data_IF_098148809348
#
_entry.id   IF_098148809348
#
_cell.length_a   1.000
_cell.length_b   1.000
_cell.length_c   1.000
_cell.angle_alpha   90.00
_cell.angle_beta   90.00
_cell.angle_gamma   90.00
#
_symmetry.space_group_name_H-M   'P 1'
#
loop_
_entity.id
_entity.type
_entity.pdbx_description
1 polymer ?
#
# COMPACT_ATOMS: atom_id res chain seq x y z
N UNK A 1 35.50 10.60 -31.98
CA UNK A 1 34.57 10.82 -30.67
C UNK A 1 33.35 10.68 -30.72
N UNK A 2 33.03 9.39 -29.65
CA UNK A 2 31.86 9.06 -29.98
C UNK A 2 30.34 9.34 -29.23
N UNK A 3 29.46 9.21 -30.47
CA UNK A 3 27.89 10.09 -29.97
C UNK A 3 27.56 8.92 -28.85
N UNK A 4 27.17 9.73 -27.85
CA UNK A 4 26.74 9.18 -26.45
C UNK A 4 24.66 8.90 -26.84
N UNK A 5 23.89 8.28 -27.28
CA UNK A 5 22.96 7.48 -27.09
C UNK A 5 22.28 7.31 -25.82
N UNK A 6 21.74 8.28 -25.26
CA UNK A 6 20.43 8.32 -24.17
C UNK A 6 19.28 7.33 -24.90
N UNK A 7 18.63 6.69 -24.09
CA UNK A 7 17.76 5.57 -24.52
C UNK A 7 16.57 5.69 -23.34
N UNK A 8 15.86 6.36 -23.02
CA UNK A 8 14.42 6.69 -22.92
C UNK A 8 13.90 6.30 -23.67
N UNK A 9 12.64 4.88 -23.09
CA UNK A 9 11.84 4.27 -21.86
C UNK A 9 11.77 2.94 -22.85
N UNK A 10 11.12 2.08 -21.91
CA UNK A 10 10.26 2.62 -20.79
C UNK A 10 9.94 1.54 -19.38
N UNK A 11 9.96 2.45 -18.47
CA UNK A 11 9.26 2.42 -17.29
C UNK A 11 7.63 1.81 -17.79
N UNK A 12 7.31 2.41 -18.84
CA UNK A 12 5.56 2.17 -18.97
C UNK A 12 5.97 0.25 -19.45
N UNK A 13 6.78 -0.54 -19.79
CA UNK A 13 6.50 -2.21 -19.96
C UNK A 13 7.03 -2.49 -18.79
N UNK A 14 7.44 -1.83 -17.92
CA UNK A 14 7.74 -2.23 -16.89
C UNK A 14 6.64 -2.19 -15.39
N UNK A 15 5.91 -1.28 -15.44
CA UNK A 15 4.60 -0.85 -15.23
C UNK A 15 3.91 -1.99 -15.25
N UNK A 16 3.59 -2.39 -16.47
CA UNK A 16 2.39 -3.43 -17.50
C UNK A 16 3.06 -4.86 -16.97
N UNK A 17 4.32 -4.89 -16.47
CA UNK A 17 4.87 -6.41 -15.73
C UNK A 17 4.23 -6.13 -13.84
N UNK A 18 4.55 -4.99 -13.34
CA UNK A 18 3.74 -4.86 -12.05
C UNK A 18 2.50 -5.06 -12.12
N UNK A 19 1.93 -4.55 -13.07
CA UNK A 19 0.47 -4.27 -12.71
C UNK A 19 -0.36 -5.67 -12.93
N UNK A 20 0.22 -6.39 -14.54
CA UNK A 20 -0.06 -7.56 -14.78
C UNK A 20 0.20 -8.57 -13.32
N UNK A 21 0.77 -8.76 -13.40
CA UNK A 21 1.35 -9.51 -12.20
C UNK A 21 0.88 -9.43 -10.52
N UNK A 22 0.53 -7.80 -10.15
CA UNK A 22 -0.06 -7.99 -9.17
C UNK A 22 -1.47 -7.92 -9.08
N UNK A 23 -2.07 -7.46 -10.37
CA UNK A 23 -3.43 -7.86 -10.57
C UNK A 23 -3.70 -9.69 -10.54
N UNK A 24 -3.08 -10.26 -10.89
CA UNK A 24 -3.27 -11.74 -11.18
C UNK A 24 -3.18 -12.29 -9.66
N UNK A 25 -2.49 -11.91 -8.74
CA UNK A 25 -2.44 -11.97 -6.89
C UNK A 25 -4.04 -11.15 -6.99
N UNK A 26 -4.02 -10.03 -6.56
CA UNK A 26 -5.10 -9.32 -5.91
C UNK A 26 -6.19 -9.67 -6.86
N UNK A 27 -6.60 -10.24 -7.75
CA UNK A 27 -7.47 -10.82 -8.00
C UNK A 27 -7.97 -12.23 -7.55
N UNK A 28 -6.84 -12.78 -6.95
CA UNK A 28 -6.57 -14.35 -6.78
C UNK A 28 -6.53 -15.37 -7.57
N UNK A 29 -6.43 -14.99 -8.60
CA UNK A 29 -5.56 -16.22 -10.22
C UNK A 29 -4.90 -16.38 -9.28
N UNK A 30 -3.40 -15.96 -8.68
CA UNK A 30 -2.20 -16.60 -8.08
C UNK A 30 -3.03 -16.55 -6.47
N UNK A 31 -2.73 -17.68 -5.99
CA UNK A 31 -3.03 -17.56 -4.28
C UNK A 31 -1.65 -16.88 -3.31
N UNK A 32 -1.30 -16.34 -2.12
CA UNK A 32 -0.50 -16.47 -1.78
C UNK A 32 -0.06 -17.81 -1.41
N UNK A 33 1.53 -18.04 -1.68
CA UNK A 33 2.23 -19.27 -1.95
C UNK A 33 2.26 -19.89 -3.02
N UNK A 34 1.92 -19.47 -3.86
CA UNK A 34 1.35 -19.97 -5.22
C UNK A 34 2.75 -19.49 -6.11
N UNK A 35 2.93 -20.52 -6.89
CA UNK A 35 4.25 -20.09 -8.01
C UNK A 35 4.12 -19.23 -9.00
N UNK A 36 4.35 -18.13 -9.42
CA UNK A 36 4.50 -16.89 -10.28
C UNK A 36 4.91 -17.61 -11.81
N UNK A 37 4.01 -17.38 -12.91
CA UNK A 37 5.10 -17.86 -14.45
C UNK A 37 6.10 -17.23 -14.25
N UNK A 38 6.75 -18.35 -15.24
CA UNK A 38 8.30 -18.37 -15.00
C UNK A 38 9.20 -16.73 -15.36
N UNK A 39 9.96 -16.75 -15.01
CA UNK A 39 10.58 -15.45 -15.68
C UNK A 39 10.61 -15.44 -17.04
N UNK A 40 11.01 -16.14 -17.84
CA UNK A 40 11.20 -16.26 -19.06
C UNK A 40 9.66 -16.46 -20.15
N UNK A 41 8.79 -17.13 -19.22
CA UNK A 41 7.35 -16.92 -19.69
C UNK A 41 6.83 -15.25 -19.81
N UNK A 42 6.85 -14.36 -18.88
CA UNK A 42 7.02 -13.32 -18.22
C UNK A 42 7.57 -12.09 -19.23
N UNK A 43 9.32 -12.38 -19.50
CA UNK A 43 9.81 -12.03 -20.34
C UNK A 43 8.97 -12.40 -22.06
N UNK A 44 8.95 -13.38 -22.55
CA UNK A 44 8.00 -13.50 -23.69
C UNK A 44 7.27 -12.81 -23.93
N UNK A 45 6.34 -12.91 -23.00
CA UNK A 45 4.58 -11.87 -23.05
C UNK A 45 5.22 -10.80 -23.17
N UNK A 46 5.47 -9.92 -22.31
CA UNK A 46 5.88 -8.63 -22.35
C UNK A 46 7.25 -8.18 -23.45
N UNK A 47 7.50 -8.71 -24.09
CA UNK A 47 8.60 -8.45 -24.94
C UNK A 47 9.76 -7.78 -24.23
N UNK A 48 10.17 -7.52 -23.04
CA UNK A 48 11.01 -7.00 -22.24
C UNK A 48 12.72 -7.91 -21.99
N UNK A 49 13.56 -6.60 -22.11
CA UNK A 49 15.04 -7.68 -21.30
C UNK A 49 14.92 -8.00 -20.18
N UNK A 50 15.90 -9.41 -19.97
CA UNK A 50 15.91 -9.56 -18.08
C UNK A 50 16.35 -8.76 -17.47
N UNK A 51 16.68 -7.21 -17.28
CA UNK A 51 16.88 -6.21 -16.77
C UNK A 51 15.75 -5.86 -16.33
N UNK A 52 15.12 -5.43 -17.46
CA UNK A 52 13.68 -4.83 -17.19
C UNK A 52 12.63 -5.56 -16.19
N UNK A 53 12.86 -7.02 -16.51
CA UNK A 53 12.30 -8.30 -15.89
C UNK A 53 12.43 -8.20 -14.34
N UNK A 54 13.73 -7.89 -14.01
CA UNK A 54 14.60 -8.46 -12.99
C UNK A 54 13.79 -7.10 -11.81
N UNK A 55 13.81 -5.74 -12.43
CA UNK A 55 13.24 -4.32 -11.92
C UNK A 55 11.67 -4.33 -11.64
N UNK A 56 11.18 -5.31 -12.56
CA UNK A 56 9.98 -5.45 -12.25
C UNK A 56 9.82 -6.04 -11.09
N UNK A 57 9.91 -7.31 -11.22
CA UNK A 57 10.08 -8.54 -10.03
C UNK A 57 10.56 -7.71 -8.38
N UNK A 58 11.87 -7.09 -8.68
CA UNK A 58 11.80 -6.40 -7.47
C UNK A 58 11.63 -5.30 -6.67
N UNK A 59 10.81 -4.77 -7.45
CA UNK A 59 9.49 -3.80 -7.62
C UNK A 59 8.19 -4.61 -6.67
N UNK A 60 7.71 -5.37 -7.42
CA UNK A 60 6.59 -6.29 -6.79
C UNK A 60 7.22 -6.80 -5.32
N UNK A 61 8.64 -7.15 -4.95
CA UNK A 61 9.35 -7.93 -3.79
C UNK A 61 9.23 -6.57 -2.91
N UNK A 62 9.88 -5.13 -3.26
CA UNK A 62 9.36 -4.42 -2.25
C UNK A 62 8.52 -3.31 -1.90
N UNK A 63 7.37 -4.06 -2.83
CA UNK A 63 5.65 -3.57 -2.57
C UNK A 63 4.92 -4.71 -1.81
N UNK A 64 5.93 -5.79 -1.73
CA UNK A 64 5.49 -6.85 -0.73
C UNK A 64 4.76 -8.03 -1.49
N UNK A 65 4.63 -8.19 -2.64
CA UNK A 65 3.29 -9.13 -3.15
C UNK A 65 4.38 -10.46 -3.47
N UNK A 66 5.82 -10.67 -3.88
CA UNK A 66 6.35 -11.65 -4.34
C UNK A 66 7.61 -11.76 -3.42
N UNK A 67 7.67 -13.45 -3.19
CA UNK A 67 9.08 -13.29 -2.65
C UNK A 67 9.64 -14.57 -3.48
N UNK A 68 11.20 -14.05 -3.34
CA UNK A 68 12.75 -14.73 -4.58
C UNK A 68 12.95 -16.10 -3.67
N UNK A 69 12.72 -17.26 -4.09
CA UNK A 69 13.06 -18.46 -3.43
C UNK A 69 14.21 -19.07 -3.97
N UNK A 70 15.47 -18.48 -4.49
CA UNK A 70 16.72 -18.89 -5.16
C UNK A 70 16.31 -19.61 -6.29
N UNK A 71 17.02 -20.39 -6.59
CA UNK A 71 17.03 -21.30 -8.05
C UNK A 71 15.30 -21.90 -8.60
N UNK A 72 14.65 -21.75 -7.12
CA UNK A 72 13.40 -22.40 -7.32
C UNK A 72 12.56 -21.90 -8.52
N UNK A 73 12.47 -20.15 -7.99
CA UNK A 73 11.51 -19.24 -8.77
C UNK A 73 11.18 -17.96 -7.60
N UNK A 74 9.88 -17.68 -8.72
CA UNK A 74 9.33 -16.37 -8.02
C UNK A 74 7.96 -16.80 -7.26
N UNK A 75 6.87 -16.78 -6.11
CA UNK A 75 6.20 -17.13 -5.37
C UNK A 75 5.41 -15.71 -5.02
N UNK A 76 4.14 -16.00 -5.09
CA UNK A 76 3.41 -14.76 -4.48
C UNK A 76 3.74 -14.86 -2.39
N UNK A 77 3.89 -13.66 -2.02
CA UNK A 77 3.77 -13.72 -0.86
C UNK A 77 3.16 -14.48 -0.06
N UNK A 78 3.38 -15.08 1.40
CA UNK A 78 2.19 -15.53 2.27
C UNK A 78 1.12 -14.24 2.81
N UNK A 79 1.79 -13.64 3.07
CA UNK A 79 1.02 -12.41 3.58
C UNK A 79 0.97 -11.33 2.51
N UNK A 80 0.56 -11.37 1.57
CA UNK A 80 0.51 -9.74 0.82
C UNK A 80 -0.19 -9.03 1.53
N UNK A 81 0.38 -7.53 1.28
CA UNK A 81 -0.39 -6.52 1.45
C UNK A 81 -1.65 -5.78 1.22
N UNK A 82 -2.43 -5.90 0.05
CA UNK A 82 -3.51 -6.01 -0.33
C UNK A 82 -4.49 -7.14 0.94
N UNK A 83 -4.14 -8.09 1.48
CA UNK A 83 -5.26 -9.12 2.33
C UNK A 83 -4.52 -8.89 3.90
N UNK A 84 -2.79 -8.30 4.20
CA UNK A 84 -2.67 -8.29 5.16
C UNK A 84 -1.83 -6.57 6.05
N UNK A 85 -2.27 -6.60 4.97
CA UNK A 85 -1.45 -4.55 5.55
C UNK A 85 -2.57 -3.45 5.62
N UNK A 86 -2.96 -2.68 6.84
CA UNK A 86 -3.97 -1.55 7.41
C UNK A 86 -3.43 -0.22 7.09
N UNK A 87 -3.76 0.42 7.18
CA UNK A 87 -3.35 2.18 7.28
C UNK A 87 -4.37 2.36 8.65
N UNK A 88 -3.20 3.01 9.56
CA UNK A 88 -3.80 3.67 10.65
C UNK A 88 -3.17 5.30 10.23
N UNK A 89 -4.64 6.46 9.97
CA UNK A 89 -4.43 7.47 9.86
C UNK A 89 -4.28 8.23 10.77
N UNK A 90 -3.71 9.35 10.89
CA UNK A 90 -4.08 10.33 12.03
C UNK A 90 -3.73 11.82 11.52
N UNK A 91 -4.66 12.49 11.75
CA UNK A 91 -4.51 14.13 10.92
C UNK A 91 -2.97 14.83 11.33
N UNK A 92 -3.09 14.86 12.49
CA UNK A 92 -1.93 15.41 13.38
C UNK A 92 -0.67 14.56 13.30
N UNK A 93 0.46 15.48 13.72
CA UNK A 93 2.13 14.66 13.59
C UNK A 93 2.31 14.16 14.99
N UNK A 94 3.34 13.26 14.95
CA UNK A 94 3.37 12.65 16.17
C UNK A 94 4.01 13.55 17.07
N UNK A 95 4.65 14.56 16.81
CA UNK A 95 5.40 15.51 17.71
C UNK A 95 4.34 16.75 17.52
N UNK A 96 3.16 16.53 17.14
CA UNK A 96 2.82 18.05 16.93
C UNK A 96 1.89 18.41 18.76
N UNK A 97 1.55 19.33 18.87
CA UNK A 97 1.07 19.76 19.67
C UNK A 97 -0.38 19.33 20.50
N UNK A 98 -1.00 19.06 18.99
CA UNK A 98 -2.51 18.25 19.19
C UNK A 98 -2.36 16.64 19.73
N UNK A 99 -0.91 16.16 19.22
CA UNK A 99 -1.04 14.67 19.73
C UNK A 99 -1.81 14.12 21.15
N UNK A 100 -2.78 13.78 21.06
CA UNK A 100 -3.80 13.22 22.18
C UNK A 100 -3.02 12.24 23.23
N UNK A 101 -3.24 12.21 24.25
CA UNK A 101 -2.77 10.46 24.79
C UNK A 101 -3.38 9.43 24.39
N UNK A 102 -4.47 9.11 23.95
CA UNK A 102 -5.26 8.36 23.11
C UNK A 102 -4.84 7.49 22.02
N UNK A 103 -4.43 8.80 20.99
CA UNK A 103 -3.70 8.66 20.04
C UNK A 103 -2.30 8.21 19.95
N UNK A 104 -1.63 8.32 21.48
CA UNK A 104 -0.31 7.95 21.16
C UNK A 104 -0.63 6.57 22.09
N UNK A 105 -1.52 6.46 22.48
CA UNK A 105 -1.52 4.61 23.04
C UNK A 105 -2.09 3.73 21.88
N UNK A 106 -2.93 4.38 21.25
CA UNK A 106 -3.22 3.72 19.86
C UNK A 106 -2.20 3.59 18.84
N UNK A 107 -1.43 4.36 18.98
CA UNK A 107 -0.03 4.49 17.70
C UNK A 107 0.80 3.39 19.09
N UNK A 108 1.21 3.60 19.72
CA UNK A 108 1.88 2.36 20.28
C UNK A 108 1.75 1.04 20.31
N UNK A 109 0.20 0.79 20.58
CA UNK A 109 -0.53 -0.30 20.49
C UNK A 109 -0.43 -1.12 18.99
N UNK A 110 -0.69 -0.34 17.92
CA UNK A 110 -0.67 -0.61 16.48
C UNK A 110 0.62 -0.98 16.22
N UNK A 111 1.97 -0.55 16.87
CA UNK A 111 3.37 -0.75 16.76
C UNK A 111 3.67 -1.94 16.98
N UNK A 112 3.19 -2.28 18.19
CA UNK A 112 3.32 -3.28 19.24
C UNK A 112 2.85 -4.53 18.45
N UNK A 113 1.92 -4.66 18.13
CA UNK A 113 0.60 -5.25 17.39
C UNK A 113 1.33 -5.88 15.81
N UNK A 114 1.88 -5.01 15.51
CA UNK A 114 2.51 -5.12 14.16
C UNK A 114 3.70 -6.13 13.79
N UNK A 115 4.23 -5.97 15.08
CA UNK A 115 5.35 -7.16 15.22
C UNK A 115 5.14 -8.48 15.56
N UNK A 116 3.87 -8.51 16.40
CA UNK A 116 3.46 -9.90 17.14
C UNK A 116 2.11 -10.77 16.50
N UNK A 117 1.50 -10.11 14.93
CA UNK A 117 0.53 -10.46 14.33
C UNK A 117 1.02 -10.65 12.73
N UNK A 118 0.61 -11.66 12.37
CA UNK A 118 0.45 -11.75 10.76
C UNK A 118 -0.11 -10.24 9.98
N UNK A 119 -0.93 -9.42 10.63
CA UNK A 119 -1.30 -8.14 10.17
C UNK A 119 -0.41 -6.76 10.41
N UNK A 120 -0.15 -6.77 9.55
CA UNK A 120 1.16 -5.26 9.20
C UNK A 120 -0.30 -3.84 9.53
N UNK A 121 0.65 -2.98 10.72
CA UNK A 121 -0.29 -1.66 10.86
C UNK A 121 0.41 -0.63 10.55
N UNK A 122 0.57 -0.15 9.12
CA UNK A 122 1.33 0.99 8.76
C UNK A 122 0.76 2.24 9.47
N UNK A 123 1.53 3.23 9.74
CA UNK A 123 1.03 4.55 10.32
C UNK A 123 1.47 5.77 9.73
N UNK A 124 0.16 6.46 9.56
CA UNK A 124 0.46 7.52 8.60
C UNK A 124 0.23 8.62 9.27
N UNK A 125 0.92 10.03 9.66
CA UNK A 125 1.10 10.82 10.61
C UNK A 125 1.12 12.47 10.04
N UNK A 126 0.27 13.52 10.48
CA UNK A 126 -0.19 14.89 9.96
C UNK A 126 -0.96 15.12 8.41
N UNK A 127 -1.37 13.68 8.01
CA UNK A 127 -2.55 13.17 6.94
C UNK A 127 -3.85 14.56 7.49
N UNK A 128 -3.71 15.90 6.47
CA UNK A 128 -4.75 16.52 6.66
C UNK A 128 -4.43 17.52 5.15
N UNK A 129 -5.68 17.90 4.35
CA UNK A 129 -5.38 18.54 3.37
C UNK A 129 -4.32 20.33 3.38
N UNK A 130 -3.84 19.89 2.53
CA UNK A 130 -2.59 20.93 2.44
C UNK A 130 -1.74 21.10 3.42
N UNK A 131 -1.45 20.09 3.83
CA UNK A 131 -0.12 20.00 5.08
C UNK A 131 0.93 18.97 4.73
N UNK A 132 2.22 18.74 4.56
CA UNK A 132 3.15 17.80 4.34
C UNK A 132 2.53 17.01 3.34
N UNK A 133 3.10 17.01 1.93
CA UNK A 133 2.85 16.61 1.25
C UNK A 133 3.30 15.31 0.83
N UNK A 134 4.46 14.47 1.71
CA UNK A 134 5.24 13.57 1.58
C UNK A 134 4.65 12.33 2.19
N UNK A 135 3.47 12.64 3.21
CA UNK A 135 2.86 11.26 4.46
C UNK A 135 1.22 11.14 3.19
N UNK A 136 1.19 12.65 2.70
CA UNK A 136 -0.17 12.34 1.65
C UNK A 136 0.14 11.43 0.52
N UNK A 137 0.83 11.37 0.11
CA UNK A 137 1.92 11.26 -1.06
C UNK A 137 2.08 9.83 -1.06
N UNK A 138 2.66 9.00 -0.01
CA UNK A 138 2.84 7.46 0.53
C UNK A 138 1.33 7.22 0.85
N UNK A 139 0.55 7.52 1.44
CA UNK A 139 -1.10 6.95 1.70
C UNK A 139 -1.26 6.74 0.32
N UNK A 140 -1.68 7.53 -0.52
CA UNK A 140 -2.28 8.08 -1.75
C UNK A 140 -1.72 6.87 -2.82
N UNK A 141 -0.18 6.24 -2.71
CA UNK A 141 0.95 5.45 -3.31
C UNK A 141 0.57 4.38 -3.08
N UNK A 142 0.47 4.26 -1.45
CA UNK A 142 -0.12 2.97 -1.21
C UNK A 142 -1.45 2.75 -1.61
N UNK A 143 -2.38 3.14 -1.61
CA UNK A 143 -4.05 2.54 -2.03
C UNK A 143 -3.96 2.89 -3.50
N UNK A 144 -3.07 3.47 -4.31
CA UNK A 144 -3.01 2.76 -5.88
C UNK A 144 -2.24 1.99 -6.15
N UNK A 145 -1.57 1.58 -5.30
CA UNK A 145 -0.50 0.44 -5.50
C UNK A 145 -0.81 -0.73 -4.90
N UNK A 146 -2.50 -0.59 -4.17
CA UNK A 146 -2.85 -2.04 -3.48
C UNK A 146 -2.32 -2.28 -2.72
N UNK A 147 -1.60 -1.49 -1.92
CA UNK A 147 -0.26 -2.24 -0.91
C UNK A 147 -1.51 -1.87 0.41
N UNK A 148 -2.71 -1.98 0.67
CA UNK A 148 -3.12 -1.52 1.87
C UNK A 148 -4.84 -2.79 1.85
N UNK A 149 -5.38 -3.87 2.71
CA UNK A 149 -6.34 -4.31 2.66
C UNK A 149 -7.47 -3.24 3.49
N UNK A 150 -6.78 -2.13 4.08
CA UNK A 150 -8.02 -1.52 4.71
C UNK A 150 -7.27 -0.41 5.24
N UNK A 151 -8.30 0.68 5.63
CA UNK A 151 -7.75 2.19 6.47
C UNK A 151 -8.88 2.52 7.53
N UNK A 152 -8.27 2.40 8.44
CA UNK A 152 -9.00 3.00 9.74
C UNK A 152 -8.34 4.26 10.04
N UNK A 153 -9.12 5.26 10.10
CA UNK A 153 -8.71 6.85 10.70
C UNK A 153 -9.36 7.13 11.69
N UNK A 154 -8.46 7.58 12.89
CA UNK A 154 -8.20 7.72 14.11
C UNK A 154 -9.27 9.06 14.45
N UNK A 155 -9.79 9.45 13.66
CA UNK A 155 -10.68 10.93 14.11
C UNK A 155 -11.89 11.00 12.67
N UNK A 156 -12.68 11.59 12.76
CA UNK A 156 -13.26 11.67 11.57
C UNK A 156 -12.85 12.49 10.31
N UNK A 157 -12.62 11.59 9.51
CA UNK A 157 -12.11 12.12 7.87
C UNK A 157 -12.87 13.55 7.20
N UNK A 158 -13.03 14.25 7.69
CA UNK A 158 -14.03 15.11 6.99
C UNK A 158 -13.37 15.83 5.89
N UNK A 159 -12.33 16.23 6.35
CA UNK A 159 -11.38 17.62 5.43
C UNK A 159 -11.11 16.70 4.67
N UNK A 160 -10.94 15.27 4.07
CA UNK A 160 -9.97 14.68 3.40
C UNK A 160 -11.12 14.14 2.24
N UNK A 161 -12.62 14.49 2.26
CA UNK A 161 -13.20 14.94 1.27
C UNK A 161 -13.09 15.12 0.11
N UNK A 162 -13.54 14.73 -1.08
CA UNK A 162 -12.88 15.20 -2.58
C UNK A 162 -11.03 14.13 -3.16
N UNK A 163 -10.57 13.66 -1.73
CA UNK A 163 -9.03 12.95 -2.02
C UNK A 163 -9.52 11.81 -2.38
N UNK A 164 -8.32 11.41 -3.39
CA UNK A 164 -7.93 10.37 -3.46
C UNK A 164 -8.27 9.32 -2.03
N UNK A 165 -7.66 9.43 -0.90
CA UNK A 165 -7.62 9.00 0.18
C UNK A 165 -9.20 8.00 0.91
N UNK A 166 -10.35 9.25 0.44
CA UNK A 166 -11.27 8.73 0.67
C UNK A 166 -12.35 8.14 -0.78
N UNK A 167 -11.66 8.81 -1.67
CA UNK A 167 -13.28 8.56 -2.76
C UNK A 167 -12.19 7.30 -3.64
N UNK A 168 -10.84 6.92 -3.29
CA UNK A 168 -10.24 5.84 -3.99
C UNK A 168 -11.35 4.10 -4.06
N UNK A 169 -11.90 3.37 -4.63
CA UNK A 169 -12.34 2.32 -4.58
C UNK A 169 -11.95 1.54 -4.07
N UNK A 170 -12.22 0.35 -3.68
CA UNK A 170 -11.80 -1.09 -3.60
C UNK A 170 -10.72 -0.94 -2.09
N UNK A 171 -10.41 -0.14 -1.18
CA UNK A 171 -10.40 -0.88 -0.15
C UNK A 171 -10.99 0.01 0.93
N UNK A 172 -11.52 -1.11 2.08
CA UNK A 172 -12.49 -0.35 2.87
C UNK A 172 -11.73 0.58 3.79
N UNK A 173 -12.45 1.23 4.26
CA UNK A 173 -12.27 2.62 4.96
C UNK A 173 -12.73 2.17 6.33
N UNK A 174 -12.86 2.66 7.63
CA UNK A 174 -13.38 2.71 8.86
C UNK A 174 -12.83 4.00 9.40
N UNK A 175 -13.67 4.57 10.66
CA UNK A 175 -13.35 5.81 11.13
C UNK A 175 -13.65 5.82 12.92
N UNK A 176 -12.41 5.96 14.23
CA UNK A 176 -13.26 5.94 15.17
C UNK A 176 -13.68 7.47 15.42
N UNK A 177 -14.94 7.92 14.85
CA UNK A 177 -15.83 9.25 15.23
C UNK A 177 -17.07 8.82 16.21
N UNK A 178 -17.98 10.28 16.33
CA UNK A 178 -19.18 10.05 17.04
C UNK A 178 -20.32 9.49 15.98
N UNK A 179 -21.62 9.31 16.71
CA UNK A 179 -22.43 8.44 15.99
C UNK A 179 -22.91 9.32 14.96
N UNK A 180 -22.46 10.73 14.75
CA UNK A 180 -23.11 11.61 13.43
C UNK A 180 -21.46 11.69 12.95
N UNK A 181 -21.09 10.81 12.26
CA UNK A 181 -20.09 10.87 11.14
C UNK A 181 -20.35 11.85 9.91
N UNK A 182 -19.34 12.86 9.57
CA UNK A 182 -19.56 13.66 8.49
C UNK A 182 -19.77 12.97 7.19
N UNK A 183 -19.03 12.07 7.15
CA UNK A 183 -18.15 11.32 6.00
C UNK A 183 -19.75 9.96 5.97
N UNK A 184 -19.30 9.51 4.32
CA UNK A 184 -19.87 8.26 3.98
C UNK A 184 -19.13 7.05 4.49
N UNK A 185 -17.50 7.33 5.47
CA UNK A 185 -16.99 5.92 6.09
C UNK A 185 -17.83 5.64 7.16
N UNK A 186 -18.17 4.29 7.36
CA UNK A 186 -18.49 3.97 8.45
C UNK A 186 -17.52 3.99 9.92
N UNK A 187 -18.39 4.79 10.78
CA UNK A 187 -17.83 5.05 12.17
C UNK A 187 -18.48 3.85 13.35
N UNK A 188 -16.83 3.99 14.10
CA UNK A 188 -16.94 3.20 15.23
C UNK A 188 -17.25 4.21 16.52
N UNK A 189 -17.74 4.46 16.93
CA UNK A 189 -18.00 5.13 18.55
C UNK A 189 -17.39 4.30 19.41
N UNK A 190 -16.39 5.27 19.92
CA UNK A 190 -15.88 4.70 21.00
C UNK A 190 -16.52 5.04 22.75
N UNK A 191 -17.36 4.60 22.47
CA UNK A 191 -18.42 4.83 23.99
C UNK A 191 -18.11 5.22 25.20
N UNK A 192 -18.07 6.90 25.76
CA UNK A 192 -18.42 6.63 26.68
C UNK A 192 -17.31 6.84 27.98
#
# INVERSE_FOLDING_TARGET
>A
MTTTRFRTRPPVKQDAVVDYVRHLIVSGSIKPGDRLPTRADLERRFQVSPVTMQRALDRLVADGFVTVAGNIGTFAAEFPPHLHRYALVFPERRDGARWSPFWRLLAAEAEARSRDLPVGIALYTGVEPGCDDAEVARLTDDLAAQRLSGVVFACDPWPLKGSPILDQPGVPRVAFAGLQANTAVPSVALGG
#
